data_IF_154460284252
#
_entry.id   IF_154460284252
#
_cell.length_a   1.000
_cell.length_b   1.000
_cell.length_c   1.000
_cell.angle_alpha   90.00
_cell.angle_beta   90.00
_cell.angle_gamma   90.00
#
_symmetry.space_group_name_H-M   'P 1'
#
loop_
_entity.id
_entity.type
_entity.pdbx_description
1 polymer ?
#
# COMPACT_ATOMS: atom_id res chain seq x y z
N UNK A 1 1.68 25.05 -16.47
CA UNK A 1 2.97 25.21 -16.05
C UNK A 1 3.36 25.28 -15.00
N UNK A 2 2.44 25.46 -13.81
CA UNK A 2 2.92 24.70 -12.41
C UNK A 2 3.22 23.25 -12.37
N UNK A 3 2.34 22.51 -12.45
CA UNK A 3 2.12 21.51 -12.42
C UNK A 3 3.22 20.62 -12.97
N UNK A 4 3.40 20.80 -14.29
CA UNK A 4 4.88 20.57 -14.92
C UNK A 4 6.05 20.13 -14.10
N UNK A 5 6.16 21.20 -13.33
CA UNK A 5 7.27 21.32 -12.41
C UNK A 5 7.27 19.99 -11.62
N UNK A 6 6.15 19.96 -10.51
CA UNK A 6 6.13 18.75 -9.85
C UNK A 6 6.16 17.50 -10.23
N UNK A 7 5.73 17.48 -12.18
CA UNK A 7 5.83 15.91 -12.77
C UNK A 7 7.01 15.95 -12.80
N UNK A 8 7.54 17.07 -13.38
CA UNK A 8 9.44 16.69 -13.80
C UNK A 8 10.32 16.28 -12.48
N UNK A 9 9.89 16.94 -11.29
CA UNK A 9 10.44 16.46 -10.19
C UNK A 9 10.10 15.06 -9.55
N UNK A 10 8.80 14.98 -9.43
CA UNK A 10 9.01 13.38 -8.48
C UNK A 10 9.32 12.34 -9.93
N UNK A 11 9.22 12.65 -11.40
CA UNK A 11 9.71 11.67 -12.12
C UNK A 11 11.11 11.47 -11.84
N UNK A 12 12.07 12.32 -12.02
CA UNK A 12 13.17 12.55 -11.79
C UNK A 12 13.47 11.75 -9.76
N UNK A 13 12.77 12.54 -8.76
CA UNK A 13 12.70 11.49 -7.84
C UNK A 13 12.65 9.75 -7.65
N UNK A 14 11.45 9.87 -8.25
CA UNK A 14 11.21 8.44 -8.28
C UNK A 14 12.01 7.10 -9.63
N UNK A 15 12.76 8.08 -10.08
CA UNK A 15 12.94 7.19 -11.62
C UNK A 15 14.71 6.17 -10.57
N UNK A 16 14.29 4.66 -10.99
CA UNK A 16 15.26 4.26 -10.24
C UNK A 16 16.77 4.27 -11.00
N UNK A 17 17.73 4.58 -10.30
CA UNK A 17 19.07 5.06 -10.76
C UNK A 17 20.06 3.45 -11.33
N UNK A 18 19.20 2.41 -10.83
CA UNK A 18 19.74 1.31 -10.86
C UNK A 18 21.11 0.76 -10.63
N UNK A 19 21.31 1.37 -9.23
CA UNK A 19 22.60 1.02 -8.78
C UNK A 19 23.47 -0.07 -8.77
N UNK A 20 24.56 -0.16 -9.23
CA UNK A 20 25.21 -1.41 -8.74
C UNK A 20 25.31 -2.08 -7.06
N UNK A 21 24.34 -3.04 -7.32
CA UNK A 21 24.67 -3.25 -5.80
C UNK A 21 25.84 -4.50 -5.78
N UNK A 22 27.33 -4.25 -4.92
CA UNK A 22 28.67 -4.99 -5.03
C UNK A 22 28.27 -6.24 -4.06
N UNK A 23 28.19 -7.57 -4.06
CA UNK A 23 28.19 -8.40 -3.80
C UNK A 23 28.77 -8.80 -2.33
N UNK A 24 29.52 -7.52 -1.89
CA UNK A 24 30.19 -7.41 -0.49
C UNK A 24 29.15 -7.03 0.31
N UNK A 25 28.16 -6.14 -0.20
CA UNK A 25 27.22 -5.45 0.56
C UNK A 25 26.05 -6.68 1.16
N UNK A 26 25.54 -7.18 -0.30
CA UNK A 26 25.13 -8.43 -0.07
C UNK A 26 25.07 -9.73 0.49
N UNK A 27 26.55 -9.80 0.97
CA UNK A 27 26.91 -11.02 1.85
C UNK A 27 27.37 -10.66 3.56
N UNK A 28 27.12 -8.98 3.47
CA UNK A 28 26.91 -8.42 5.09
C UNK A 28 25.53 -8.58 5.36
N UNK A 29 24.57 -8.88 4.50
CA UNK A 29 23.37 -8.85 4.93
C UNK A 29 22.56 -10.28 5.46
N UNK A 30 22.34 -10.83 6.30
CA UNK A 30 22.28 -12.18 6.57
C UNK A 30 20.19 -11.94 6.06
N UNK A 31 20.55 -13.37 5.66
CA UNK A 31 19.21 -13.94 5.24
C UNK A 31 18.17 -14.06 6.29
N UNK A 32 17.22 -13.58 7.17
CA UNK A 32 16.41 -13.07 7.83
C UNK A 32 15.12 -14.37 7.11
N UNK A 33 14.39 -14.39 6.37
CA UNK A 33 13.46 -14.62 5.72
C UNK A 33 13.59 -15.88 5.46
N UNK A 34 13.01 -17.14 6.01
CA UNK A 34 12.65 -18.93 6.18
C UNK A 34 11.92 -19.06 4.91
N UNK A 35 12.43 -19.72 4.30
CA UNK A 35 11.06 -21.04 3.59
C UNK A 35 9.61 -20.91 4.28
N UNK A 36 9.36 -21.18 5.82
CA UNK A 36 8.17 -21.14 6.13
C UNK A 36 7.56 -20.22 6.29
N UNK A 37 8.43 -18.85 6.62
CA UNK A 37 7.66 -17.89 6.01
C UNK A 37 7.34 -16.98 4.77
N UNK A 38 7.94 -17.34 3.75
CA UNK A 38 8.20 -17.18 2.62
C UNK A 38 6.65 -18.68 2.10
N UNK A 39 6.35 -19.97 2.73
CA UNK A 39 5.10 -20.32 2.24
C UNK A 39 4.35 -19.59 2.72
N UNK A 40 4.29 -18.94 3.71
CA UNK A 40 3.18 -18.44 4.54
C UNK A 40 2.83 -17.85 3.74
N UNK A 41 3.22 -16.72 3.28
CA UNK A 41 2.90 -15.25 2.99
C UNK A 41 2.24 -15.41 1.39
N UNK A 42 3.11 -16.77 0.43
CA UNK A 42 2.72 -17.08 -0.72
C UNK A 42 1.45 -18.42 -0.55
N UNK A 43 0.82 -18.46 0.29
CA UNK A 43 -0.57 -19.11 0.60
C UNK A 43 -1.73 -18.48 -0.27
N UNK A 44 -2.42 -19.28 -0.95
CA UNK A 44 -3.98 -18.22 -1.31
C UNK A 44 -4.92 -17.86 -0.05
N UNK A 45 -5.03 -16.37 -1.03
CA UNK A 45 -6.17 -15.48 -0.21
C UNK A 45 -7.33 -15.94 0.04
N UNK A 46 -8.32 -15.71 0.95
CA UNK A 46 -9.04 -16.27 1.38
C UNK A 46 -10.15 -15.39 1.42
N UNK A 47 -11.37 -15.69 1.84
CA UNK A 47 -12.43 -14.68 1.55
C UNK A 47 -12.49 -13.98 3.13
N UNK A 48 -12.41 -14.65 4.64
CA UNK A 48 -12.04 -14.02 5.39
C UNK A 48 -11.26 -13.42 5.80
N UNK A 49 -9.97 -13.79 5.27
CA UNK A 49 -8.65 -12.23 4.99
C UNK A 49 -9.29 -10.88 5.02
N UNK A 50 -10.24 -11.02 3.20
CA UNK A 50 -10.48 -9.65 2.73
C UNK A 50 -11.60 -8.81 3.83
N UNK A 51 -12.67 -10.30 4.12
CA UNK A 51 -13.34 -9.51 5.18
C UNK A 51 -12.93 -8.95 6.20
N UNK A 52 -12.04 -9.17 6.73
CA UNK A 52 -10.95 -9.00 8.30
C UNK A 52 -10.03 -7.44 8.05
N UNK A 53 -9.65 -7.62 6.84
CA UNK A 53 -9.09 -6.65 6.32
C UNK A 53 -10.04 -5.19 6.23
N UNK A 54 -11.17 -5.35 5.78
CA UNK A 54 -12.48 -4.60 5.41
C UNK A 54 -12.27 -3.78 6.74
N UNK A 55 -12.94 -4.39 7.53
CA UNK A 55 -13.58 -4.47 9.41
C UNK A 55 -12.32 -3.46 9.96
N UNK A 56 -11.16 -3.99 9.64
CA UNK A 56 -10.06 -2.95 10.26
C UNK A 56 -9.81 -2.11 9.83
N UNK A 57 -10.11 -1.74 9.08
CA UNK A 57 -10.03 -0.21 8.24
C UNK A 57 -11.23 0.89 8.50
N UNK A 58 -10.08 2.02 8.77
CA UNK A 58 -11.14 3.10 9.55
C UNK A 58 -11.77 3.80 8.72
N UNK A 59 -13.68 4.22 9.12
CA UNK A 59 -14.60 3.96 8.64
C UNK A 59 -14.69 5.37 8.02
N UNK A 60 -14.00 6.47 8.55
CA UNK A 60 -13.65 7.99 8.09
C UNK A 60 -12.32 8.06 7.12
N UNK A 61 -12.02 7.94 5.98
CA UNK A 61 -10.57 8.40 5.53
C UNK A 61 -11.25 8.83 4.21
N UNK A 62 -10.20 10.07 3.95
CA UNK A 62 -10.23 10.64 2.59
C UNK A 62 -10.73 9.64 1.87
N UNK A 63 -11.83 10.05 0.95
CA UNK A 63 -12.22 9.35 -0.49
C UNK A 63 -11.85 9.71 -1.35
N UNK A 64 -11.74 8.28 -1.70
CA UNK A 64 -10.86 8.00 -2.81
C UNK A 64 -11.76 8.80 -3.96
N UNK A 65 -11.85 9.09 -5.75
CA UNK A 65 -11.96 9.78 -6.97
C UNK A 65 -13.16 9.01 -6.90
N UNK A 66 -13.65 7.63 -6.47
CA UNK A 66 -14.85 7.48 -6.05
C UNK A 66 -15.97 8.39 -5.28
N UNK A 67 -15.18 8.61 -4.15
CA UNK A 67 -16.42 9.18 -3.76
C UNK A 67 -16.42 8.12 -2.32
N UNK A 68 -16.26 7.75 -2.20
CA UNK A 68 -16.62 5.81 -1.30
C UNK A 68 -16.16 6.25 -0.41
N UNK A 69 -16.11 6.12 1.15
CA UNK A 69 -15.29 5.96 2.69
C UNK A 69 -15.34 4.58 2.54
N UNK A 70 -14.02 4.12 3.19
CA UNK A 70 -14.39 2.60 3.70
C UNK A 70 -15.90 1.90 4.67
N UNK A 71 -16.41 3.05 4.95
CA UNK A 71 -17.83 2.82 5.94
C UNK A 71 -19.15 2.43 4.51
N UNK A 72 -18.93 3.02 3.49
CA UNK A 72 -19.40 2.48 2.57
C UNK A 72 -20.10 0.78 2.35
N UNK A 73 -18.65 0.65 2.14
CA UNK A 73 -18.18 -0.61 1.70
C UNK A 73 -18.88 -1.57 3.26
N UNK A 74 -18.52 -0.89 4.56
CA UNK A 74 -19.16 -1.51 5.68
C UNK A 74 -20.51 -1.90 5.87
N UNK A 75 -20.82 -0.59 5.78
CA UNK A 75 -22.72 -0.47 5.63
C UNK A 75 -23.04 -1.22 4.77
N UNK A 76 -22.75 -1.02 3.18
CA UNK A 76 -23.17 -1.93 2.32
C UNK A 76 -23.23 -3.47 2.41
N UNK A 77 -22.69 -4.30 2.94
CA UNK A 77 -21.69 -5.05 2.43
C UNK A 77 -22.35 -6.16 2.03
N UNK A 78 -23.98 -6.15 2.26
CA UNK A 78 -24.24 -7.39 2.18
C UNK A 78 -24.32 -7.22 0.89
N UNK A 79 -24.21 -6.33 -0.16
CA UNK A 79 -24.79 -5.40 -1.29
C UNK A 79 -23.60 -5.93 -2.09
N UNK A 80 -22.12 -5.17 -1.85
CA UNK A 80 -21.06 -4.65 -2.48
C UNK A 80 -20.07 -5.92 -1.94
N UNK A 81 -20.62 -7.03 -1.33
CA UNK A 81 -19.14 -7.69 -0.26
C UNK A 81 -18.81 -8.50 -1.19
N UNK A 82 -19.77 -9.50 -2.27
CA UNK A 82 -19.67 -10.62 -3.00
C UNK A 82 -18.57 -9.65 -4.63
N UNK A 83 -18.63 -8.75 -4.74
CA UNK A 83 -17.63 -8.56 -5.91
C UNK A 83 -16.91 -7.80 -5.62
N UNK A 84 -16.79 -6.84 -4.27
CA UNK A 84 -15.25 -6.46 -3.61
C UNK A 84 -14.86 -7.82 -3.59
N UNK A 85 -14.84 -8.75 -2.95
CA UNK A 85 -14.08 -10.06 -2.32
C UNK A 85 -13.75 -10.61 -3.35
N UNK A 86 -14.79 -11.07 -4.72
CA UNK A 86 -14.11 -11.75 -6.12
C UNK A 86 -13.10 -10.67 -6.69
N UNK A 87 -13.24 -8.93 -6.78
CA UNK A 87 -11.95 -8.44 -7.28
C UNK A 87 -10.70 -8.25 -6.88
N UNK A 88 -11.18 -8.45 -5.49
CA UNK A 88 -9.71 -8.65 -4.51
C UNK A 88 -8.70 -9.85 -4.76
N UNK A 89 -9.58 -11.22 -4.30
CA UNK A 89 -9.02 -12.17 -5.10
C UNK A 89 -8.68 -12.15 -5.92
N UNK A 90 -9.29 -12.17 -6.82
CA UNK A 90 -9.05 -12.06 -8.26
C UNK A 90 -7.22 -11.43 -8.54
N UNK A 91 -6.97 -10.48 -7.83
CA UNK A 91 -6.10 -9.98 -8.46
C UNK A 91 -5.22 -10.33 -7.27
N UNK A 92 -5.73 -10.50 -6.00
CA UNK A 92 -4.40 -11.63 -5.24
C UNK A 92 -3.69 -12.35 -5.24
N UNK A 93 -4.88 -13.40 -6.10
CA UNK A 93 -4.44 -14.93 -5.95
C UNK A 93 -4.34 -15.19 -8.00
N UNK A 94 -5.01 -14.51 -8.67
CA UNK A 94 -4.47 -14.23 -10.10
C UNK A 94 -3.90 -13.35 -10.61
N UNK A 95 -3.46 -12.35 -10.25
CA UNK A 95 -2.68 -11.31 -10.72
C UNK A 95 -3.97 -10.36 -11.44
N UNK A 96 -5.12 -10.88 -11.88
CA UNK A 96 -6.15 -10.05 -12.54
C UNK A 96 -6.30 -8.82 -11.99
N UNK A 97 -5.84 -7.88 -12.55
CA UNK A 97 -5.96 -6.03 -12.02
C UNK A 97 -7.02 -5.47 -12.97
N UNK A 98 -8.58 -5.02 -12.12
CA UNK A 98 -8.97 -4.09 -12.74
C UNK A 98 -9.09 -3.35 -13.70
N UNK A 99 -9.54 -2.72 -14.60
CA UNK A 99 -8.84 -1.60 -15.32
C UNK A 99 -9.18 0.03 -14.26
N UNK A 100 -8.01 0.71 -14.59
CA UNK A 100 -8.18 1.90 -13.50
C UNK A 100 -8.02 1.72 -12.17
N UNK A 101 -7.18 -0.10 -11.62
CA UNK A 101 -7.21 -0.38 -10.09
C UNK A 101 -6.09 0.54 -9.09
N UNK A 102 -4.80 0.72 -10.13
CA UNK A 102 -3.74 1.29 -9.69
C UNK A 102 -3.96 2.75 -9.95
N UNK A 103 -4.96 3.40 -10.50
CA UNK A 103 -4.85 4.82 -10.78
C UNK A 103 -5.32 5.53 -8.71
N UNK A 104 -4.07 6.56 -9.32
CA UNK A 104 -4.38 7.47 -7.78
C UNK A 104 -4.06 9.00 -7.97
N UNK A 105 -5.00 9.57 -7.33
CA UNK A 105 -4.61 11.04 -7.30
C UNK A 105 -3.96 11.33 -6.20
N UNK A 106 -3.04 12.40 -6.89
CA UNK A 106 -1.66 12.43 -5.91
C UNK A 106 -2.31 13.87 -5.44
N UNK A 107 -2.23 14.55 -4.21
CA UNK A 107 -2.52 15.30 -3.65
C UNK A 107 -1.60 16.16 -3.10
N UNK A 108 -1.20 17.22 -3.43
CA UNK A 108 -0.06 18.08 -2.25
C UNK A 108 -0.30 18.68 -1.44
N UNK A 109 0.34 18.09 -0.14
CA UNK A 109 0.19 19.30 1.35
C UNK A 109 1.75 20.25 1.56
N UNK A 110 1.00 20.96 2.10
CA UNK A 110 2.45 22.09 1.99
C UNK A 110 2.73 21.66 2.82
N UNK A 111 4.26 21.89 3.40
CA UNK A 111 4.81 21.07 4.56
C UNK A 111 5.00 22.86 5.50
N UNK A 112 5.05 23.88 5.28
CA UNK A 112 5.29 25.01 5.31
C UNK A 112 4.49 26.11 5.02
N UNK A 113 4.04 27.37 5.68
CA UNK A 113 2.89 28.21 5.64
C UNK A 113 3.25 28.50 4.55
N UNK A 114 4.10 28.99 3.85
CA UNK A 114 4.38 29.67 2.45
C UNK A 114 5.48 29.07 1.66
N UNK A 115 4.88 27.53 1.16
CA UNK A 115 5.84 26.96 0.10
C UNK A 115 6.39 27.80 -0.80
N UNK A 116 7.57 27.82 -1.53
CA UNK A 116 8.34 28.22 -2.73
C UNK A 116 9.16 27.06 -3.57
N UNK A 117 9.00 26.48 -2.94
CA UNK A 117 10.31 24.98 -3.87
C UNK A 117 9.21 23.55 -3.40
N UNK A 118 9.36 23.10 -4.42
CA UNK A 118 8.48 21.68 -4.66
C UNK A 118 8.75 20.56 -3.29
N UNK A 119 10.09 20.62 -3.24
CA UNK A 119 10.39 20.09 -2.08
C UNK A 119 9.69 20.26 -0.38
N UNK A 120 8.97 21.29 -0.06
CA UNK A 120 8.21 21.89 0.87
C UNK A 120 6.91 21.43 0.44
N UNK A 121 6.36 20.29 -0.10
CA UNK A 121 5.13 19.83 -0.20
C UNK A 121 5.48 18.10 0.55
N UNK A 122 4.24 17.69 0.64
CA UNK A 122 4.24 16.18 1.07
C UNK A 122 3.69 15.46 -0.51
N UNK A 123 3.77 14.33 -1.09
CA UNK A 123 2.88 13.66 -1.92
C UNK A 123 2.26 12.91 -1.12
N UNK A 124 1.13 13.12 -1.41
CA UNK A 124 -0.02 11.97 -0.52
C UNK A 124 -0.89 11.41 -2.03
N UNK A 125 -0.42 10.43 -2.02
CA UNK A 125 -1.26 9.41 -3.01
C UNK A 125 -2.39 8.47 -2.23
N UNK A 126 -3.84 9.06 -3.10
CA UNK A 126 -5.38 8.74 -2.71
C UNK A 126 -5.32 7.67 -3.53
N UNK A 127 -5.34 6.19 -2.90
CA UNK A 127 -5.70 5.12 -3.72
C UNK A 127 -7.15 5.30 -3.69
N UNK A 128 -7.78 4.21 -4.99
CA UNK A 128 -9.34 3.73 -4.99
C UNK A 128 -9.62 2.97 -3.58
N UNK A 129 -11.34 3.00 -2.92
CA UNK A 129 -10.90 2.56 -1.92
C UNK A 129 -11.25 0.40 -1.91
N UNK A 130 -11.38 -0.12 -3.09
CA UNK A 130 -10.96 -1.35 -3.89
C UNK A 130 -9.52 -1.90 -3.87
N UNK A 131 -8.67 -0.89 -3.72
CA UNK A 131 -7.58 -1.27 -3.66
C UNK A 131 -7.04 -0.93 -2.40
N UNK A 132 -7.89 -0.40 -1.39
CA UNK A 132 -7.27 -0.63 0.11
C UNK A 132 -7.49 -1.74 1.05
N UNK A 133 -8.34 -2.52 0.81
CA UNK A 133 -8.71 -3.91 1.21
C UNK A 133 -7.72 -4.82 0.88
N UNK A 134 -7.26 -4.85 -0.77
CA UNK A 134 -6.24 -5.97 -1.26
C UNK A 134 -4.79 -5.47 -0.42
N UNK A 135 -4.54 -4.49 -0.82
CA UNK A 135 -3.31 -4.21 0.21
C UNK A 135 -3.62 -4.29 1.82
N UNK A 136 -4.36 -3.81 2.56
CA UNK A 136 -4.57 -4.29 4.24
C UNK A 136 -4.55 -5.60 3.76
N UNK A 137 -5.48 -6.58 3.42
CA UNK A 137 -5.04 -8.08 3.13
C UNK A 137 -3.54 -8.69 3.25
N UNK A 138 -2.81 -7.91 2.34
CA UNK A 138 -1.56 -8.15 1.92
C UNK A 138 -0.77 -7.45 3.37
N UNK A 139 -0.95 -6.50 3.90
CA UNK A 139 -0.32 -5.75 5.32
C UNK A 139 -0.82 -7.03 5.99
N UNK A 140 -1.62 -7.07 6.67
CA UNK A 140 -2.03 -8.53 7.72
C UNK A 140 -1.38 -9.84 7.52
N UNK A 141 -1.05 -10.14 6.20
CA UNK A 141 0.12 -11.52 6.25
C UNK A 141 1.25 -11.25 6.62
N UNK A 142 1.93 -9.81 6.10
CA UNK A 142 3.24 -9.60 6.18
C UNK A 142 3.89 -9.09 7.39
N UNK A 143 2.72 -8.31 8.22
CA UNK A 143 2.68 -8.04 9.67
C UNK A 143 3.14 -9.08 10.69
N UNK A 144 2.57 -10.54 10.69
CA UNK A 144 3.10 -11.57 11.16
C UNK A 144 4.69 -11.62 11.10
N UNK A 145 5.20 -11.68 10.13
CA UNK A 145 6.54 -11.83 9.98
C UNK A 145 7.62 -10.60 10.02
N UNK A 146 7.17 -9.28 10.04
CA UNK A 146 7.66 -8.20 10.13
C UNK A 146 8.35 -7.92 11.50
N UNK A 147 7.93 -8.69 12.39
CA UNK A 147 8.56 -7.99 13.70
C UNK A 147 10.09 -9.24 14.16
N UNK A 148 10.00 -10.24 12.91
CA UNK A 148 10.99 -11.36 13.11
C UNK A 148 12.31 -10.44 11.91
N UNK A 149 11.72 -10.13 10.71
CA UNK A 149 12.82 -9.47 9.81
C UNK A 149 13.21 -8.10 9.89
N UNK A 150 12.27 -7.26 10.88
CA UNK A 150 13.03 -5.73 11.12
C UNK A 150 14.08 -5.86 12.23
N UNK A 151 15.02 -4.69 12.05
CA UNK A 151 15.57 -4.62 13.40
C UNK A 151 15.34 -3.97 14.04
N UNK A 152 15.49 -4.07 15.71
CA UNK A 152 15.10 -3.47 16.58
C UNK A 152 15.30 -1.78 16.61
N UNK A 153 15.98 -1.14 15.52
CA UNK A 153 15.91 -0.03 16.11
C UNK A 153 14.99 0.85 14.62
N UNK A 154 14.25 0.20 14.01
CA UNK A 154 13.20 -0.29 13.05
C UNK A 154 11.56 0.18 13.70
N UNK A 155 11.39 1.70 14.04
CA UNK A 155 9.99 1.28 14.91
C UNK A 155 9.04 1.99 13.52
N UNK A 156 9.28 2.50 12.77
CA UNK A 156 8.52 3.02 11.97
C UNK A 156 7.58 2.07 10.83
N UNK A 157 6.04 2.04 10.99
CA UNK A 157 5.31 1.14 10.56
C UNK A 157 5.48 -0.60 10.72
N UNK A 158 5.63 -0.69 12.13
CA UNK A 158 6.16 -2.12 13.07
C UNK A 158 5.02 -1.88 13.88
N UNK A 159 4.34 -2.94 13.98
CA UNK A 159 2.85 -2.45 14.78
C UNK A 159 3.70 -2.91 16.61
N UNK A 160 3.28 -2.15 17.54
CA UNK A 160 3.65 -2.27 18.84
C UNK A 160 5.24 -1.82 19.09
N UNK A 161 5.59 -1.12 18.27
CA UNK A 161 7.14 -0.40 18.48
C UNK A 161 7.14 0.86 18.34
#
# INVERSE_FOLDING_TARGET
>A
MIGKVFEDYYKTLFTFANPIVSEELLDAVHTKATDQMNSSLTKEFKVIEVERALKQMFPIIAPSLDGMPPFFYQQFWSIVGMVTIKTVLDFLNCGITPPNFNETHIVLIPKVKNPRQVTEYRLISMYNVAYKPAFKTLVNRLNIILLELMCENQSAFVFER
#
